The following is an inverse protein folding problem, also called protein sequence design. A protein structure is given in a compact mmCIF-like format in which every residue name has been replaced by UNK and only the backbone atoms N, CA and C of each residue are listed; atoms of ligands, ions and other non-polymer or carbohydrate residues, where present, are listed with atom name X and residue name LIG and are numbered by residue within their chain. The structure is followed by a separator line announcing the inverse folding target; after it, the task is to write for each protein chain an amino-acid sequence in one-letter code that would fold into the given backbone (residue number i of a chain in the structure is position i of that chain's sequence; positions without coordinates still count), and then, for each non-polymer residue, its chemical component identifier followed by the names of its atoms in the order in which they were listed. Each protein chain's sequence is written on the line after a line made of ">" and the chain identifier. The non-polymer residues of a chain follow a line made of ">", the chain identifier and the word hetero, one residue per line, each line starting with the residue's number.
data_IF_485202800420
#
_entry.id   IF_485202800420
#
_cell.length_a   1.000
_cell.length_b   1.000
_cell.length_c   1.000
_cell.angle_alpha   90.00
_cell.angle_beta   90.00
_cell.angle_gamma   90.00
#
_symmetry.space_group_name_H-M   'P 1'
#
loop_
_entity.id
_entity.type
_entity.pdbx_description
1 polymer ?
#
# COMPACT_ATOMS: atom_id res chain seq x y z
N UNK A 1 0.88 -16.19 -6.87
CA UNK A 1 1.86 -15.69 -5.32
C UNK A 1 1.09 -14.92 -5.15
N UNK A 2 1.38 -14.67 -3.31
CA UNK A 2 0.93 -13.52 -2.71
C UNK A 2 2.17 -13.78 -2.32
N UNK A 3 2.52 -12.06 -2.19
CA UNK A 3 3.43 -11.40 -1.93
C UNK A 3 2.95 -10.58 -0.63
N UNK A 4 3.47 -10.80 1.07
CA UNK A 4 3.04 -9.91 1.85
C UNK A 4 4.23 -9.20 2.41
N UNK A 5 4.32 -7.76 2.47
CA UNK A 5 5.32 -6.82 2.93
C UNK A 5 4.67 -6.51 4.45
N UNK A 6 5.48 -6.76 5.50
CA UNK A 6 5.51 -6.05 6.99
C UNK A 6 6.57 -5.02 7.07
N UNK A 7 5.92 -3.89 7.57
CA UNK A 7 6.62 -2.24 7.08
C UNK A 7 6.08 -2.00 8.79
N UNK A 8 7.14 -0.91 9.37
CA UNK A 8 7.00 -0.40 10.91
C UNK A 8 6.85 0.97 10.31
N UNK A 9 5.62 2.02 10.27
CA UNK A 9 5.67 3.17 9.95
C UNK A 9 5.99 3.97 11.27
N UNK A 10 6.86 5.23 11.29
CA UNK A 10 6.93 6.05 12.36
C UNK A 10 6.12 7.42 12.50
N UNK A 11 5.03 7.50 11.00
CA UNK A 11 4.35 8.52 11.28
C UNK A 11 4.80 9.75 10.34
N UNK A 12 5.79 9.61 10.25
CA UNK A 12 6.57 10.92 9.82
C UNK A 12 7.37 11.24 8.39
N UNK A 13 7.51 9.43 7.83
CA UNK A 13 7.81 9.52 6.24
C UNK A 13 7.12 8.75 5.75
N UNK A 14 6.94 8.86 4.50
CA UNK A 14 5.79 8.47 3.78
C UNK A 14 6.87 6.66 3.36
N UNK A 15 5.94 5.79 3.58
CA UNK A 15 6.27 4.39 2.87
C UNK A 15 6.43 4.33 1.72
N UNK A 16 7.54 3.93 1.18
CA UNK A 16 8.05 3.82 -0.36
C UNK A 16 8.65 1.89 -0.46
N UNK A 17 7.23 1.77 -1.67
CA UNK A 17 7.42 0.66 -1.94
C UNK A 17 8.20 -0.21 -3.04
N UNK A 18 9.45 -0.41 -3.60
CA UNK A 18 9.63 -0.64 -5.42
C UNK A 18 9.08 -2.07 -5.17
N UNK A 19 8.56 -2.33 -6.39
CA UNK A 19 7.96 -3.58 -7.12
C UNK A 19 9.07 -4.16 -8.55
N UNK A 20 9.11 -4.95 -8.37
CA UNK A 20 9.61 -5.47 -9.86
C UNK A 20 7.80 -5.67 -10.78
N UNK A 21 7.77 -4.94 -11.53
CA UNK A 21 6.78 -5.27 -12.42
C UNK A 21 6.32 -5.77 -13.13
N UNK A 22 7.61 -6.24 -13.72
CA UNK A 22 7.68 -7.14 -14.83
C UNK A 22 6.62 -7.46 -16.23
N UNK A 23 6.49 -6.04 -16.22
CA UNK A 23 5.03 -6.00 -17.73
C UNK A 23 3.75 -5.83 -16.99
N UNK A 24 3.18 -5.69 -15.73
CA UNK A 24 2.37 -5.86 -15.16
C UNK A 24 2.12 -3.89 -14.64
N UNK A 25 0.86 -3.97 -14.61
CA UNK A 25 0.42 -2.45 -14.75
C UNK A 25 -0.14 -2.15 -13.30
N UNK A 26 0.54 -1.01 -12.49
CA UNK A 26 -0.14 -1.07 -11.09
C UNK A 26 -1.65 -0.26 -11.39
N UNK A 27 -2.50 -0.96 -10.79
CA UNK A 27 -4.19 -0.46 -10.78
C UNK A 27 -4.63 0.15 -9.45
N UNK A 28 -4.69 -0.13 -8.07
CA UNK A 28 -5.30 0.32 -7.33
C UNK A 28 -4.35 -0.14 -5.85
N UNK A 29 -4.81 0.40 -4.97
CA UNK A 29 -4.61 0.32 -3.49
C UNK A 29 -5.88 0.54 -2.77
N UNK A 30 -5.94 -0.62 -1.77
CA UNK A 30 -7.19 -0.20 -1.58
C UNK A 30 -7.18 -0.82 -0.11
N UNK A 31 -8.11 -0.56 0.89
CA UNK A 31 -7.83 -0.30 2.86
C UNK A 31 -8.37 0.92 3.54
N UNK A 32 -9.14 0.87 4.20
CA UNK A 32 -8.91 2.15 5.14
C UNK A 32 -9.58 3.10 4.49
N UNK A 33 -10.09 3.43 3.51
CA UNK A 33 -10.79 4.26 2.60
C UNK A 33 -10.13 4.90 2.06
N UNK A 34 -8.71 4.40 1.60
CA UNK A 34 -7.55 4.87 0.96
C UNK A 34 -7.97 5.71 -0.19
N UNK A 35 -8.00 6.51 -1.08
CA UNK A 35 -7.73 7.18 -1.94
C UNK A 35 -6.80 7.44 -2.83
N UNK A 36 -7.06 7.93 -4.37
CA UNK A 36 -5.60 8.12 -5.25
C UNK A 36 -5.12 9.39 -4.57
N UNK A 37 -5.65 10.27 -3.67
CA UNK A 37 -4.75 11.77 -3.26
C UNK A 37 -3.59 11.23 -1.94
N UNK A 38 -3.85 9.46 -1.57
CA UNK A 38 -3.28 8.96 -0.30
C UNK A 38 -2.22 8.29 -0.70
N UNK A 39 -1.74 7.99 -2.04
CA UNK A 39 -0.76 7.22 -2.68
C UNK A 39 -0.64 8.00 -3.95
N UNK A 40 0.56 7.21 -4.16
CA UNK A 40 1.08 7.23 -5.43
C UNK A 40 2.06 6.64 -6.16
N UNK A 41 1.91 6.23 -7.29
CA UNK A 41 2.81 4.72 -8.07
C UNK A 41 3.47 5.39 -9.11
N UNK A 42 5.03 5.82 -9.14
CA UNK A 42 5.49 6.39 -9.89
C UNK A 42 6.87 5.39 -9.87
N UNK A 43 7.63 5.11 -11.33
CA UNK A 43 8.90 4.31 -11.58
C UNK A 43 8.86 3.32 -10.80
N UNK A 44 7.78 2.32 -11.17
CA UNK A 44 7.53 0.98 -10.05
C UNK A 44 8.28 1.15 -8.66
N UNK A 45 7.87 2.23 -7.96
CA UNK A 45 7.74 2.90 -6.43
C UNK A 45 5.94 3.19 -6.23
N UNK A 46 5.75 2.49 -5.35
CA UNK A 46 4.48 2.68 -4.37
C UNK A 46 4.59 3.62 -3.24
N UNK A 47 4.32 4.48 -3.20
CA UNK A 47 4.72 5.92 -2.04
C UNK A 47 2.90 5.99 -1.28
N UNK A 48 2.75 5.55 0.20
CA UNK A 48 1.69 5.96 1.00
C UNK A 48 1.96 7.26 1.65
N UNK A 49 1.58 8.10 1.78
CA UNK A 49 1.58 8.98 2.63
C UNK A 49 1.65 9.10 4.11
N UNK A 50 2.29 9.42 4.61
CA UNK A 50 2.28 8.86 6.43
C UNK A 50 1.22 10.02 7.13
N UNK A 51 0.83 11.35 6.70
CA UNK A 51 -0.59 11.48 7.07
C UNK A 51 -1.69 10.86 6.91
N UNK A 52 -1.80 9.99 5.86
CA UNK A 52 -3.00 9.23 5.49
C UNK A 52 -2.60 8.00 6.57
N UNK A 53 -1.73 7.49 6.79
CA UNK A 53 -1.25 6.36 7.54
C UNK A 53 -1.61 7.01 9.11
N UNK A 54 -1.12 7.75 9.59
CA UNK A 54 -1.74 8.50 10.91
C UNK A 54 -3.21 8.82 11.00
N UNK A 55 -3.55 8.92 10.21
CA UNK A 55 -4.94 9.42 10.22
C UNK A 55 -6.26 8.28 10.45
N UNK A 56 -5.30 7.06 9.28
CA UNK A 56 -6.29 5.86 9.39
C UNK A 56 -5.56 5.11 10.90
N UNK A 57 -4.62 4.94 11.46
CA UNK A 57 -4.39 4.70 12.72
C UNK A 57 -5.01 5.19 13.64
N UNK A 58 -5.17 6.82 13.58
CA UNK A 58 -6.31 7.19 14.83
C UNK A 58 -7.77 7.29 14.63
N UNK A 59 -8.31 6.96 13.45
CA UNK A 59 -9.47 6.24 13.27
C UNK A 59 -9.68 4.92 13.50
N UNK A 60 -8.46 3.85 13.57
CA UNK A 60 -8.72 2.62 14.01
C UNK A 60 -7.84 2.54 15.55
N UNK A 61 -7.87 2.98 16.90
CA UNK A 61 -6.71 3.69 17.59
C UNK A 61 -6.28 1.75 18.43
N UNK A 62 -7.70 1.31 18.53
CA UNK A 62 -7.07 0.16 18.94
C UNK A 62 -6.02 -1.22 17.94
N UNK A 63 -6.17 -1.20 16.91
CA UNK A 63 -5.63 -1.36 15.94
C UNK A 63 -4.00 -1.35 15.88
N UNK A 64 -3.33 -2.34 16.20
CA UNK A 64 -1.65 -2.09 15.72
C UNK A 64 -0.98 -2.25 14.30
N UNK A 65 -1.90 -2.58 13.09
CA UNK A 65 -1.76 -3.26 11.99
C UNK A 65 -2.94 -2.56 11.20
N UNK A 66 -2.62 -1.98 10.01
CA UNK A 66 -3.23 -1.51 8.84
C UNK A 66 -3.17 -2.81 7.95
N UNK A 67 -3.76 -3.52 7.17
CA UNK A 67 -3.43 -4.85 5.91
C UNK A 67 -4.22 -3.67 4.88
N UNK A 68 -3.40 -3.77 3.61
CA UNK A 68 -3.56 -2.96 2.50
C UNK A 68 -3.46 -3.93 1.82
N UNK A 69 -4.85 -3.79 0.05
CA UNK A 69 -4.43 -5.09 -1.27
C UNK A 69 -3.62 -3.77 -2.14
N UNK A 70 -2.97 -4.57 -3.24
CA UNK A 70 -2.55 -4.01 -4.32
C UNK A 70 -2.78 -4.70 -5.17
N UNK A 71 -3.14 -4.13 -6.47
CA UNK A 71 -3.71 -5.10 -7.82
C UNK A 71 -2.87 -4.60 -9.20
N UNK A 72 -2.21 -5.47 -9.28
CA UNK A 72 -1.53 -5.12 -11.34
C UNK A 72 -2.46 -6.17 -11.67
N UNK A 73 -2.28 -5.99 -13.16
CA UNK A 73 -2.87 -6.23 -14.21
C UNK A 73 -1.88 -6.38 -15.18
N UNK A 74 -2.38 -7.21 -15.76
CA UNK A 74 -1.22 -7.87 -17.66
C UNK A 74 -2.08 -8.26 -18.28
N UNK A 75 -2.62 -7.98 -19.63
CA UNK A 75 -3.87 -8.73 -20.42
C UNK A 75 -4.83 -8.95 -19.60
N UNK A 76 -5.03 -10.73 -19.26
CA UNK A 76 -6.47 -11.16 -18.76
C UNK A 76 -5.77 -11.58 -17.50
N UNK A 77 -4.80 -11.35 -17.14
CA UNK A 77 -4.12 -11.72 -15.70
C UNK A 77 -4.12 -10.77 -14.55
N UNK A 78 -4.50 -10.76 -13.79
CA UNK A 78 -4.64 -10.03 -12.51
C UNK A 78 -3.86 -10.61 -11.29
N UNK A 79 -2.97 -9.85 -10.56
CA UNK A 79 -2.48 -9.90 -9.33
C UNK A 79 -2.77 -9.65 -8.32
N UNK A 80 -2.87 -9.82 -7.04
CA UNK A 80 -3.38 -9.45 -6.09
C UNK A 80 -2.34 -9.69 -4.96
N UNK A 81 -1.85 -8.74 -4.12
CA UNK A 81 -0.94 -8.88 -3.12
C UNK A 81 -1.21 -7.67 -1.87
N UNK A 82 -0.48 -7.86 -0.31
CA UNK A 82 -0.85 -7.37 0.63
C UNK A 82 -0.06 -6.75 1.16
N UNK A 83 0.29 -5.65 1.77
CA UNK A 83 0.76 -4.89 2.58
C UNK A 83 0.41 -4.74 3.85
N UNK A 84 1.41 -5.05 4.75
CA UNK A 84 1.00 -4.91 6.46
C UNK A 84 1.22 -4.02 6.64
N UNK A 85 1.04 -2.67 7.43
CA UNK A 85 1.60 -1.46 7.97
C UNK A 85 1.34 -1.66 9.42
N UNK A 86 2.71 -1.94 10.34
CA UNK A 86 2.44 -1.69 11.50
C UNK A 86 2.61 -0.53 12.35
N UNK A 87 1.86 0.15 13.84
CA UNK A 87 2.77 0.91 14.26
C UNK A 87 3.79 0.60 15.25
#
# INVERSE_FOLDING_TARGET
>A
MISSKDITTNFKDDIKLSFASLGYTFKSLNGYAITSSDYTYVNDVLTIKASFLKTAFEKESERTSLIFSYTFEKDDQTHLGFITIKK
#
